data_IF_264767131657
#
_entry.id   IF_264767131657
#
_cell.length_a   1.000
_cell.length_b   1.000
_cell.length_c   1.000
_cell.angle_alpha   90.00
_cell.angle_beta   90.00
_cell.angle_gamma   90.00
#
_symmetry.space_group_name_H-M   'P 1'
#
loop_
_entity.id
_entity.type
_entity.pdbx_description
1 polymer ?
#
# COMPACT_ATOMS: atom_id res chain seq x y z
N UNK A 1 -16.63 -7.32 7.90
CA UNK A 1 -15.82 -7.13 7.30
C UNK A 1 -16.19 -8.56 6.09
N UNK A 2 -15.41 -8.27 4.62
CA UNK A 2 -15.81 -8.99 3.76
C UNK A 2 -14.43 -9.40 3.25
N UNK A 3 -14.28 -10.83 3.41
CA UNK A 3 -12.92 -11.64 2.55
C UNK A 3 -12.56 -10.83 1.19
N UNK A 4 -11.33 -10.47 0.84
CA UNK A 4 -10.98 -10.59 -0.29
C UNK A 4 -9.78 -11.52 -0.64
N UNK A 5 -10.37 -11.96 -2.33
CA UNK A 5 -9.41 -13.51 -2.65
C UNK A 5 -7.96 -12.98 -2.39
N UNK A 6 -6.90 -14.08 -1.51
CA UNK A 6 -5.74 -13.60 -1.27
C UNK A 6 -5.00 -13.61 -2.86
N UNK A 7 -4.43 -12.34 -3.32
CA UNK A 7 -3.57 -12.27 -4.84
C UNK A 7 -1.93 -11.99 -3.93
N UNK A 8 -1.54 -12.28 -4.87
CA UNK A 8 0.25 -12.27 -4.90
C UNK A 8 0.47 -10.76 -5.85
N UNK A 9 2.08 -10.58 -6.00
CA UNK A 9 2.81 -9.87 -6.46
C UNK A 9 1.81 -9.93 -7.79
N UNK A 10 2.37 -11.12 -8.40
CA UNK A 10 1.77 -11.54 -10.05
C UNK A 10 0.13 -10.63 -10.49
N UNK A 11 -0.52 -10.25 -9.62
CA UNK A 11 -1.84 -10.20 -9.61
C UNK A 11 -1.90 -8.90 -10.23
N UNK A 12 -0.86 -7.88 -9.82
CA UNK A 12 -1.39 -6.20 -10.79
C UNK A 12 -0.75 -6.38 -11.75
N UNK A 13 -0.19 -7.51 -12.68
CA UNK A 13 -0.12 -8.03 -13.86
C UNK A 13 -1.46 -8.32 -14.77
N UNK A 14 -2.30 -9.41 -13.96
CA UNK A 14 -3.43 -10.27 -14.43
C UNK A 14 -4.84 -9.46 -14.00
N UNK A 15 -5.11 -8.39 -13.30
CA UNK A 15 -6.12 -8.13 -12.88
C UNK A 15 -6.69 -7.32 -13.70
N UNK A 16 -8.32 -7.51 -13.38
CA UNK A 16 -9.14 -7.28 -14.69
C UNK A 16 -9.09 -5.67 -14.78
N UNK A 17 -9.01 -4.81 -13.57
CA UNK A 17 -8.82 -3.53 -13.46
C UNK A 17 -7.59 -2.89 -13.11
N UNK A 18 -6.58 -2.56 -13.83
CA UNK A 18 -5.41 -2.32 -13.87
C UNK A 18 -5.31 -0.18 -13.71
N UNK A 19 -4.39 -0.03 -13.08
CA UNK A 19 -4.32 1.88 -12.44
C UNK A 19 -2.50 1.81 -12.81
N UNK A 20 -1.90 2.37 -13.29
CA UNK A 20 -0.44 2.61 -13.33
C UNK A 20 -0.66 3.83 -13.53
N UNK A 21 0.47 4.49 -12.60
CA UNK A 21 1.07 5.95 -12.59
C UNK A 21 2.52 6.00 -12.14
N UNK A 22 3.07 6.81 -12.58
CA UNK A 22 4.54 7.47 -12.28
C UNK A 22 4.83 8.70 -11.99
N UNK A 23 5.74 9.22 -11.40
CA UNK A 23 5.79 10.39 -10.67
C UNK A 23 7.72 10.80 -10.43
N UNK A 24 8.15 11.59 -10.88
CA UNK A 24 9.47 11.67 -10.28
C UNK A 24 8.88 13.15 -9.08
N UNK A 25 10.21 12.11 -8.12
CA UNK A 25 10.36 12.98 -7.05
C UNK A 25 11.62 13.75 -6.66
N UNK A 26 11.39 14.97 -6.66
CA UNK A 26 12.60 15.45 -6.12
C UNK A 26 13.42 15.16 -4.35
N UNK A 27 13.23 14.08 -4.16
CA UNK A 27 13.77 13.26 -2.71
C UNK A 27 14.37 11.86 -3.11
N UNK A 28 15.36 11.26 -2.22
CA UNK A 28 15.86 10.50 -2.28
C UNK A 28 14.80 9.22 -1.69
N UNK A 29 15.42 7.83 -1.97
CA UNK A 29 14.46 6.75 -2.15
C UNK A 29 14.42 6.67 -0.32
N UNK A 30 15.01 6.95 0.26
CA UNK A 30 14.77 6.91 2.08
C UNK A 30 13.86 7.84 2.32
N UNK A 31 14.30 8.84 1.92
CA UNK A 31 13.03 9.91 2.30
C UNK A 31 11.95 9.84 2.11
N UNK A 32 11.66 8.71 1.04
CA UNK A 32 10.07 8.45 0.43
C UNK A 32 9.92 7.22 1.29
N UNK A 33 10.52 6.36 1.83
CA UNK A 33 10.35 5.60 2.45
C UNK A 33 9.99 5.32 3.61
N UNK A 34 10.46 6.40 4.03
CA UNK A 34 10.44 7.10 5.66
C UNK A 34 9.17 7.49 5.71
N UNK A 35 8.39 8.05 5.04
CA UNK A 35 6.88 8.74 4.49
C UNK A 35 6.38 7.84 4.75
N UNK A 36 6.15 6.52 3.58
CA UNK A 36 5.94 5.36 3.21
C UNK A 36 5.23 4.37 4.74
N UNK A 37 6.46 4.36 5.66
CA UNK A 37 6.46 3.84 7.13
C UNK A 37 5.90 4.45 7.86
N UNK A 38 5.81 5.70 7.98
CA UNK A 38 5.12 6.61 8.68
C UNK A 38 3.67 6.49 8.44
N UNK A 39 2.84 5.52 9.54
CA UNK A 39 1.21 5.66 9.56
C UNK A 39 0.56 6.87 9.49
N UNK A 40 0.76 7.51 9.97
CA UNK A 40 0.54 9.00 10.55
C UNK A 40 0.63 9.91 9.39
N UNK A 41 1.58 9.11 8.14
CA UNK A 41 2.07 10.61 7.53
C UNK A 41 0.94 10.56 6.56
N UNK A 42 -0.18 9.42 6.48
CA UNK A 42 -0.74 8.66 5.35
C UNK A 42 -1.74 9.88 4.81
N UNK A 43 -2.56 10.12 6.19
CA UNK A 43 -3.54 11.30 6.30
C UNK A 43 -3.72 12.31 5.99
N UNK A 44 -2.08 13.11 6.38
CA UNK A 44 -1.50 14.05 5.79
C UNK A 44 -1.29 14.18 4.34
N UNK A 45 -1.08 13.38 3.42
CA UNK A 45 -0.56 13.20 2.28
C UNK A 45 -1.16 12.68 1.38
N UNK A 46 -2.09 11.77 1.30
CA UNK A 46 -2.79 11.13 0.60
C UNK A 46 -4.53 11.41 1.00
N UNK A 47 -5.14 11.88 0.37
CA UNK A 47 -6.26 12.64 0.65
C UNK A 47 -7.56 11.58 0.72
N UNK A 48 -7.46 10.17 0.34
CA UNK A 48 -8.14 9.30 -0.02
C UNK A 48 -8.31 8.14 1.44
N UNK A 49 -7.04 8.36 2.34
CA UNK A 49 -6.59 8.18 3.75
C UNK A 49 -6.73 9.18 4.64
N UNK A 50 -7.61 8.33 5.65
CA UNK A 50 -8.33 9.27 6.80
C UNK A 50 -7.16 8.56 7.83
N UNK A 51 -6.68 7.04 7.96
CA UNK A 51 -6.53 6.65 9.22
C UNK A 51 -5.53 5.83 8.68
N UNK A 52 -4.66 5.30 8.98
CA UNK A 52 -3.70 3.92 8.92
C UNK A 52 -3.30 3.59 10.05
N UNK A 53 -3.45 2.23 10.74
CA UNK A 53 -3.44 1.65 12.21
C UNK A 53 -2.42 0.53 12.09
N UNK A 54 -1.55 0.26 12.39
CA UNK A 54 -0.09 -1.03 12.69
C UNK A 54 -1.33 -1.73 13.39
N UNK A 55 -1.14 -3.15 12.85
CA UNK A 55 -1.66 -4.26 13.77
C UNK A 55 -0.86 -5.49 13.92
N UNK A 56 0.35 -5.64 13.68
CA UNK A 56 1.60 -6.44 13.33
C UNK A 56 2.67 -5.76 14.01
N UNK A 57 3.67 -6.06 14.95
CA UNK A 57 4.80 -5.52 15.50
C UNK A 57 5.73 -5.64 14.18
N UNK A 58 6.48 -4.41 15.01
CA UNK A 58 8.35 -4.29 13.60
C UNK A 58 9.01 -5.48 14.31
N UNK A 59 9.81 -5.95 13.15
CA UNK A 59 10.35 -4.88 11.88
C UNK A 59 9.34 -5.65 10.86
N UNK A 60 8.92 -4.43 9.95
CA UNK A 60 7.83 -4.90 8.88
C UNK A 60 8.43 -5.45 7.73
N UNK A 61 8.04 -6.44 7.16
CA UNK A 61 7.98 -7.25 6.49
C UNK A 61 6.96 -7.82 5.41
N UNK A 62 7.02 -8.47 4.25
CA UNK A 62 5.99 -9.24 4.03
C UNK A 62 5.29 -10.24 5.17
N UNK A 63 3.96 -10.03 4.94
CA UNK A 63 2.83 -10.97 5.99
C UNK A 63 2.50 -9.71 7.15
N UNK A 64 3.58 -9.09 7.57
CA UNK A 64 2.73 -7.64 8.41
C UNK A 64 1.56 -6.88 7.48
N UNK A 65 1.14 -6.33 9.31
CA UNK A 65 -0.36 -6.21 8.85
C UNK A 65 -1.50 -4.66 8.98
N UNK A 66 -1.53 -4.48 8.77
CA UNK A 66 -2.70 -2.69 9.13
C UNK A 66 -3.79 -2.56 8.60
N UNK A 67 -4.67 -1.96 9.59
CA UNK A 67 -6.22 -1.27 8.95
C UNK A 67 -6.06 -0.21 8.50
N UNK A 68 -6.38 -0.07 7.29
CA UNK A 68 -6.40 1.56 6.67
C UNK A 68 -7.81 2.13 6.48
N UNK A 69 -8.26 3.36 6.75
CA UNK A 69 -9.57 3.81 6.81
C UNK A 69 -9.36 4.84 5.55
N UNK A 70 -10.32 4.71 4.35
CA UNK A 70 -10.65 5.71 3.19
C UNK A 70 -11.51 6.02 3.67
N UNK A 71 -11.56 7.66 2.94
CA UNK A 71 -12.48 8.20 2.79
C UNK A 71 -13.91 7.49 2.27
N UNK A 72 -15.15 8.17 2.32
CA UNK A 72 -16.42 7.08 1.74
C UNK A 72 -16.75 6.14 3.37
N UNK A 73 -15.97 5.86 4.29
CA UNK A 73 -16.65 4.98 4.99
C UNK A 73 -15.84 3.21 4.91
N UNK A 74 -14.86 3.10 3.75
CA UNK A 74 -14.59 2.42 3.77
C UNK A 74 -13.35 2.01 4.63
N UNK A 75 -13.07 0.72 5.21
CA UNK A 75 -12.00 0.10 5.62
C UNK A 75 -11.68 -0.90 5.45
N UNK A 76 -9.71 -1.32 5.08
CA UNK A 76 -8.72 -2.19 4.48
C UNK A 76 -8.40 -3.20 5.42
N UNK A 77 -8.46 -4.06 5.77
CA UNK A 77 -7.59 -4.80 6.43
C UNK A 77 -6.27 -5.50 5.61
N UNK A 78 -5.30 -5.11 5.50
CA UNK A 78 -4.10 -5.36 4.74
C UNK A 78 -2.84 -6.00 4.88
N UNK A 79 -2.02 -6.69 4.58
CA UNK A 79 -0.73 -7.12 4.29
C UNK A 79 -0.28 -7.05 3.34
N UNK A 80 1.39 -6.78 4.15
CA UNK A 80 2.21 -6.36 3.31
C UNK A 80 2.81 -7.58 2.20
N UNK A 81 2.69 -7.68 0.87
CA UNK A 81 2.93 -8.44 0.04
C UNK A 81 4.67 -8.36 -0.65
N UNK A 82 5.29 -6.72 -0.35
CA UNK A 82 6.69 -7.06 -0.20
C UNK A 82 6.62 -5.85 0.61
N UNK A 83 8.21 -5.33 1.36
CA UNK A 83 8.58 -4.40 2.08
C UNK A 83 9.87 -4.62 2.21
N UNK A 84 10.27 -3.97 1.16
CA UNK A 84 11.78 -3.57 0.70
C UNK A 84 12.46 -2.37 0.87
N UNK A 85 13.18 -2.02 1.61
CA UNK A 85 13.45 -0.39 1.66
C UNK A 85 14.07 0.19 0.63
N UNK A 86 13.61 1.26 0.72
CA UNK A 86 14.16 2.14 -0.52
C UNK A 86 13.92 1.04 -2.26
N UNK A 87 13.02 0.12 -2.53
CA UNK A 87 12.83 -0.27 -3.67
C UNK A 87 11.30 -0.92 -4.27
N UNK A 88 10.79 -1.41 -3.26
CA UNK A 88 9.80 -1.78 -3.26
C UNK A 88 8.79 -1.99 -2.13
N UNK A 89 7.21 -1.55 -1.75
CA UNK A 89 6.24 -1.92 -1.25
C UNK A 89 5.16 -2.19 -1.79
N UNK A 90 4.55 -3.43 -1.41
CA UNK A 90 3.47 -3.68 -2.37
C UNK A 90 2.65 -4.35 -1.05
N UNK A 91 0.84 -4.39 -1.33
CA UNK A 91 0.40 -4.82 -0.56
C UNK A 91 -1.02 -5.27 -0.81
N UNK A 92 -1.95 -5.88 -0.35
CA UNK A 92 -3.13 -6.78 -0.71
C UNK A 92 -4.25 -6.36 0.51
N UNK A 93 -5.49 -6.03 -0.27
CA UNK A 93 -6.32 -6.24 0.97
C UNK A 93 -6.88 -7.87 1.18
N UNK A 94 -6.81 -7.96 2.38
CA UNK A 94 -6.90 -9.29 3.39
C UNK A 94 -8.81 -9.28 3.16
N UNK A 95 -9.07 -8.17 3.83
CA UNK A 95 -10.54 -8.05 4.05
C UNK A 95 -11.04 -6.75 3.95
N UNK A 96 -12.46 -5.91 3.62
CA UNK A 96 -12.87 -4.84 3.15
C UNK A 96 -14.27 -4.87 4.31
N UNK A 97 -14.25 -3.47 4.10
CA UNK A 97 -15.81 -2.94 4.62
C UNK A 97 -17.03 -3.17 3.18
N UNK A 98 -16.49 -3.12 2.45
CA UNK A 98 -17.52 -2.99 1.03
C UNK A 98 -17.55 -4.60 0.61
N UNK A 99 -18.44 -5.27 0.00
CA UNK A 99 -18.28 -6.61 -0.91
C UNK A 99 -17.87 -6.16 -2.48
N UNK A 100 -18.27 -4.69 -2.74
CA UNK A 100 -17.53 -3.93 -3.82
C UNK A 100 -15.98 -4.15 -4.59
N UNK A 101 -15.07 -4.59 -3.77
CA UNK A 101 -14.15 -5.34 -3.34
C UNK A 101 -13.74 -6.67 -2.97
N UNK A 102 -13.69 -7.46 -4.53
CA UNK A 102 -13.40 -9.05 -4.71
C UNK A 102 -11.84 -8.90 -4.00
N UNK A 103 -11.34 -8.62 -4.64
CA UNK A 103 -9.25 -8.44 -4.71
C UNK A 103 -8.80 -7.34 -4.93
N UNK A 104 -7.57 -6.76 -3.94
CA UNK A 104 -7.02 -5.69 -4.35
C UNK A 104 -5.28 -5.51 -3.85
N UNK A 105 -4.63 -5.30 -4.73
CA UNK A 105 -3.20 -5.04 -4.44
C UNK A 105 -2.92 -3.62 -4.90
N UNK A 106 -1.84 -3.32 -4.46
CA UNK A 106 -1.08 -1.96 -4.65
C UNK A 106 0.15 -2.59 -4.96
N UNK A 107 1.45 -1.93 -6.04
CA UNK A 107 2.40 -2.12 -5.81
C UNK A 107 3.19 -0.80 -6.24
N UNK A 108 4.07 -0.67 -5.27
CA UNK A 108 5.13 1.12 -5.56
C UNK A 108 5.84 0.07 -5.37
N UNK A 109 6.84 0.77 -6.65
CA UNK A 109 8.71 0.71 -7.00
C UNK A 109 8.84 1.99 -7.23
N UNK A 110 10.35 2.58 -6.21
CA UNK A 110 11.09 3.61 -5.83
C UNK A 110 12.35 2.99 -7.10
N UNK A 111 12.64 3.80 -7.92
CA UNK A 111 13.76 3.85 -8.32
C UNK A 111 14.88 5.02 -8.18
N UNK A 112 15.87 4.77 -8.36
CA UNK A 112 16.62 6.25 -8.23
C UNK A 112 16.76 6.70 -9.61
N UNK A 113 16.25 7.69 -9.65
CA UNK A 113 16.23 8.72 -10.80
C UNK A 113 17.33 8.85 -11.07
N UNK A 114 17.57 9.56 -12.65
CA UNK A 114 18.85 10.38 -12.88
C UNK A 114 18.81 11.95 -12.81
N UNK A 115 19.46 12.17 -11.76
CA UNK A 115 19.60 13.67 -11.55
C UNK A 115 19.71 14.42 -13.23
N UNK A 116 18.96 15.39 -13.63
CA UNK A 116 19.14 16.34 -14.46
C UNK A 116 19.73 17.60 -14.18
#
# INVERSE_FOLDING_TARGET
MFRCAPVDLSFVDTAPFRFRNSVDLAITPEQLFDVLGDAEAWPRRASVITTVTPTSPEPRGAGTTRTVHLRGGIVGNEAFLAWEPFTHMAFRFNECSTRAVAAFAEDYRAEAGSAR
#
